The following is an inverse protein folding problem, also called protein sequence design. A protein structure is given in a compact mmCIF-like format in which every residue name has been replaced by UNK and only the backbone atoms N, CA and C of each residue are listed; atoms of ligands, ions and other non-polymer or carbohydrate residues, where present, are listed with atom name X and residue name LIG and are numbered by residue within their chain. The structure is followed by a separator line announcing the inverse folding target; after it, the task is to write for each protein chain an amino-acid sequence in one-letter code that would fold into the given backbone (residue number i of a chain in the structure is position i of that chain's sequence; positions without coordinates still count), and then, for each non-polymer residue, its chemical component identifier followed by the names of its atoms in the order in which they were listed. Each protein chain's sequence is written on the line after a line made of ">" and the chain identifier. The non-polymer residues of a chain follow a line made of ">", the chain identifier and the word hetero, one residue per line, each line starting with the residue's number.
data_IF_030994774170
#
_entry.id   IF_030994774170
#
_cell.length_a   1.000
_cell.length_b   1.000
_cell.length_c   1.000
_cell.angle_alpha   90.00
_cell.angle_beta   90.00
_cell.angle_gamma   90.00
#
_symmetry.space_group_name_H-M   'P 1'
#
loop_
_entity.id
_entity.type
_entity.pdbx_description
1 polymer ?
#
# COMPACT_ATOMS: atom_id res chain seq x y z
N UNK A 1 4.11 11.38 19.16
CA UNK A 1 5.30 10.13 18.60
C UNK A 1 4.43 10.00 17.22
N UNK A 2 5.32 10.30 16.37
CA UNK A 2 5.20 9.63 15.22
C UNK A 2 4.56 8.42 15.20
N UNK A 3 3.66 7.98 14.77
CA UNK A 3 2.99 6.87 14.38
C UNK A 3 4.63 6.32 12.96
N UNK A 4 5.16 5.20 13.36
CA UNK A 4 5.86 4.89 12.14
C UNK A 4 5.25 4.11 11.02
N UNK A 5 4.63 4.38 10.23
CA UNK A 5 3.34 4.30 9.08
C UNK A 5 4.85 2.87 8.05
N UNK A 6 4.25 1.36 8.25
CA UNK A 6 4.98 0.14 7.78
C UNK A 6 4.67 0.49 6.44
N UNK A 7 6.29 0.24 6.15
CA UNK A 7 6.47 0.98 4.60
C UNK A 7 5.84 -1.00 3.81
N UNK A 8 5.61 -0.62 2.91
CA UNK A 8 4.98 -1.92 1.92
C UNK A 8 5.98 -2.72 1.99
N UNK A 9 5.50 -4.16 2.13
CA UNK A 9 6.51 -4.89 1.49
C UNK A 9 6.33 -5.97 0.43
N UNK A 10 7.25 -6.84 -0.08
CA UNK A 10 6.90 -7.61 -1.16
C UNK A 10 5.81 -8.65 -0.67
N UNK A 11 4.69 -8.82 -1.27
CA UNK A 11 3.96 -10.00 -0.77
C UNK A 11 2.14 -9.15 -0.22
N UNK A 12 2.33 -7.74 0.36
CA UNK A 12 1.66 -7.15 1.20
C UNK A 12 0.28 -7.56 -0.03
N UNK A 13 -0.84 -6.96 0.44
CA UNK A 13 -1.99 -6.56 -0.41
C UNK A 13 -2.65 -5.39 0.35
N UNK A 14 -2.55 -4.07 -0.94
CA UNK A 14 -3.63 -3.06 -0.28
C UNK A 14 -4.57 -3.24 -1.41
N UNK A 15 -5.72 -2.35 -0.59
CA UNK A 15 -6.76 -1.78 -1.16
C UNK A 15 -6.49 -0.16 -1.40
N UNK A 16 -7.01 -0.01 -2.82
CA UNK A 16 -6.81 1.67 -3.23
C UNK A 16 -8.26 2.25 -2.43
N UNK A 17 -8.67 3.60 -2.67
CA UNK A 17 -9.82 4.08 -1.94
C UNK A 17 -11.06 3.93 -3.29
N UNK A 18 -10.85 3.67 -4.16
CA UNK A 18 -12.03 3.27 -5.36
C UNK A 18 -12.30 1.79 -5.27
N UNK A 19 -11.79 0.92 -4.10
CA UNK A 19 -11.99 -0.77 -3.87
C UNK A 19 -10.98 -1.72 -4.64
N UNK A 20 -10.32 -1.07 -5.89
CA UNK A 20 -9.75 -1.89 -6.48
C UNK A 20 -8.05 -2.61 -5.93
N UNK A 21 -8.23 -3.70 -6.14
CA UNK A 21 -6.49 -4.84 -4.91
C UNK A 21 -5.32 -4.69 -5.58
N UNK A 22 -4.67 -4.35 -4.84
CA UNK A 22 -3.18 -4.57 -5.76
C UNK A 22 -2.44 -5.04 -4.45
N UNK A 23 -1.34 -6.35 -5.28
CA UNK A 23 -0.29 -6.65 -4.77
C UNK A 23 1.30 -5.90 -4.63
N UNK A 24 1.80 -5.93 -3.45
CA UNK A 24 3.09 -5.17 -3.57
C UNK A 24 4.10 -6.03 -3.76
N UNK A 25 4.86 -6.02 -5.29
CA UNK A 25 5.70 -6.99 -5.75
C UNK A 25 7.07 -5.82 -5.01
N UNK A 26 7.58 -5.09 -4.79
CA UNK A 26 8.68 -4.62 -3.91
C UNK A 26 8.85 -3.17 -3.88
N UNK A 27 10.10 -2.58 -3.18
CA UNK A 27 10.42 -1.51 -2.93
C UNK A 27 11.27 -1.15 -4.00
N UNK A 28 11.99 0.34 -4.66
CA UNK A 28 12.86 0.67 -5.71
C UNK A 28 13.53 1.50 -4.85
N UNK A 29 14.72 2.43 -5.32
CA UNK A 29 14.88 3.60 -5.32
C UNK A 29 14.89 3.69 -6.99
N UNK A 30 14.44 5.41 -7.20
CA UNK A 30 14.63 6.18 -8.15
C UNK A 30 15.80 6.36 -8.26
N UNK A 31 16.90 5.94 -9.00
CA UNK A 31 18.36 6.60 -9.35
C UNK A 31 18.84 7.97 -9.63
N UNK A 32 17.95 8.98 -10.22
CA UNK A 32 17.59 10.19 -10.87
C UNK A 32 17.42 10.52 -9.78
N UNK A 33 16.47 10.61 -8.79
CA UNK A 33 15.89 11.39 -7.84
C UNK A 33 15.93 11.05 -6.72
N UNK A 34 16.81 10.01 -6.25
CA UNK A 34 16.91 9.41 -4.64
C UNK A 34 15.62 8.89 -4.13
N UNK A 35 14.77 8.96 -4.81
CA UNK A 35 13.07 8.85 -4.08
C UNK A 35 13.26 7.22 -3.97
N UNK A 36 12.17 7.19 -2.77
CA UNK A 36 12.12 5.44 -2.89
C UNK A 36 10.37 5.58 -3.16
N UNK A 37 10.19 4.30 -4.45
CA UNK A 37 9.12 3.88 -4.77
C UNK A 37 8.45 2.17 -4.35
N UNK A 38 7.17 2.44 -4.13
CA UNK A 38 6.64 1.12 -4.57
C UNK A 38 6.43 1.20 -6.26
N UNK A 39 6.34 -0.59 -6.23
CA UNK A 39 6.23 -1.03 -7.28
C UNK A 39 5.19 -2.24 -6.76
N UNK A 40 4.12 -2.33 -7.33
CA UNK A 40 2.69 -3.01 -7.31
C UNK A 40 1.79 -3.45 -8.54
N UNK A 41 0.73 -4.26 -8.30
CA UNK A 41 0.38 -4.99 -9.65
C UNK A 41 -1.20 -5.18 -8.83
N UNK A 42 -1.98 -4.91 -10.20
CA UNK A 42 -3.46 -5.30 -10.19
C UNK A 42 -3.47 -7.45 -9.91
N UNK A 43 -4.82 -7.88 -10.30
CA UNK A 43 -4.76 -8.87 -11.04
C UNK A 43 -4.28 -9.23 -12.96
N UNK A 44 -3.56 -8.42 -13.40
CA UNK A 44 -3.40 -8.51 -14.43
C UNK A 44 -1.46 -8.21 -14.72
N UNK A 45 -1.07 -8.30 -16.11
CA UNK A 45 -0.23 -7.84 -16.63
C UNK A 45 0.91 -6.68 -15.92
N UNK A 46 -0.18 -5.51 -15.70
CA UNK A 46 0.64 -4.57 -15.96
C UNK A 46 1.20 -3.85 -14.09
N UNK A 47 2.54 -3.66 -13.85
CA UNK A 47 2.49 -3.29 -12.94
C UNK A 47 2.76 -1.82 -13.00
N UNK A 48 2.56 -1.21 -11.89
CA UNK A 48 2.98 0.07 -11.50
C UNK A 48 3.49 0.83 -10.52
N UNK A 49 4.29 1.70 -10.99
CA UNK A 49 5.72 2.29 -9.59
C UNK A 49 4.85 3.70 -9.05
N UNK A 50 5.17 4.23 -8.20
CA UNK A 50 4.61 5.44 -7.42
C UNK A 50 5.41 5.36 -6.55
N UNK A 51 5.62 7.50 -6.05
CA UNK A 51 6.50 7.40 -4.62
C UNK A 51 5.45 7.07 -3.51
N UNK A 52 7.15 6.34 -2.52
CA UNK A 52 6.08 5.67 -1.65
C UNK A 52 5.92 7.42 -0.76
N UNK A 53 5.84 8.77 -0.73
CA UNK A 53 5.12 9.65 0.08
C UNK A 53 3.69 9.36 -0.42
N UNK A 54 3.44 9.40 -1.89
CA UNK A 54 2.23 9.31 -2.74
C UNK A 54 1.62 8.33 -2.58
N UNK A 55 1.96 6.94 -2.28
CA UNK A 55 0.97 5.96 -1.77
C UNK A 55 0.87 5.72 -0.60
N UNK A 56 1.71 6.77 0.08
CA UNK A 56 1.24 6.17 2.00
C UNK A 56 0.28 7.46 1.83
N UNK A 57 0.05 8.03 1.25
CA UNK A 57 -0.99 9.62 1.21
C UNK A 57 -2.30 9.53 1.63
N UNK A 58 -2.86 10.24 2.03
CA UNK A 58 -4.61 10.41 2.30
C UNK A 58 -4.88 11.40 0.84
N UNK A 59 -6.34 10.75 0.82
CA UNK A 59 -6.79 11.42 -0.49
C UNK A 59 -8.58 12.46 0.34
N UNK A 60 -8.94 13.40 -0.37
CA UNK A 60 -10.28 14.00 0.10
C UNK A 60 -11.19 13.00 -0.48
N UNK A 61 -12.12 12.67 -0.32
CA UNK A 61 -13.19 11.75 -1.32
C UNK A 61 -14.44 12.40 -0.34
N UNK A 62 -15.58 13.12 -0.97
CA UNK A 62 -16.62 13.45 -0.62
C UNK A 62 -16.09 14.00 0.69
N UNK A 63 -15.60 15.37 0.65
CA UNK A 63 -15.10 15.73 2.08
C UNK A 63 -14.64 14.75 3.37
N UNK A 64 -14.51 13.72 2.86
CA UNK A 64 -13.25 12.57 3.87
C UNK A 64 -12.56 12.54 3.22
N UNK A 65 -11.23 12.79 4.43
CA UNK A 65 -10.00 12.33 4.36
C UNK A 65 -9.98 10.92 4.62
N UNK A 66 -8.86 9.93 3.65
CA UNK A 66 -9.21 8.59 4.02
C UNK A 66 -7.85 8.46 3.19
N UNK A 67 -6.75 7.14 3.42
CA UNK A 67 -5.87 6.59 2.72
C UNK A 67 -6.67 6.05 1.20
N UNK A 68 -5.36 6.91 0.71
CA UNK A 68 -4.88 6.29 -0.78
C UNK A 68 -5.04 5.11 -1.21
N UNK A 69 -4.10 4.43 -0.19
CA UNK A 69 -3.95 2.50 -0.22
C UNK A 69 -3.74 2.61 1.27
N UNK A 70 -4.86 1.14 1.71
CA UNK A 70 -5.37 0.53 2.98
C UNK A 70 -4.64 -0.71 2.78
N UNK A 71 -3.74 -1.26 3.82
CA UNK A 71 -3.06 -2.56 3.76
C UNK A 71 -4.29 -2.99 4.31
N UNK A 72 -4.53 -4.52 3.06
CA UNK A 72 -5.77 -5.26 3.59
C UNK A 72 -5.32 -6.84 4.19
N UNK A 73 -3.76 -7.10 3.73
CA UNK A 73 -2.94 -8.44 3.90
C UNK A 73 -2.25 -8.05 4.29
N UNK A 74 -1.27 -9.05 5.16
CA UNK A 74 0.34 -8.71 5.33
C UNK A 74 0.98 -9.63 4.16
N UNK A 75 2.45 -9.87 3.78
CA UNK A 75 2.67 -11.00 3.43
C UNK A 75 2.48 -12.17 3.58
N UNK A 76 2.38 -12.29 5.08
CA UNK A 76 2.20 -13.67 5.95
C UNK A 76 0.86 -13.75 5.47
N UNK A 77 -0.26 -13.05 4.94
CA UNK A 77 -1.72 -13.72 4.68
C UNK A 77 -3.04 -12.94 6.29
N UNK A 78 -2.34 -12.88 7.19
CA UNK A 78 -2.93 -12.51 8.17
C UNK A 78 -4.00 -10.90 7.49
N UNK A 79 -5.12 -10.90 7.42
CA UNK A 79 -6.14 -9.60 7.44
C UNK A 79 -5.86 -8.82 8.26
N UNK A 80 -5.55 -7.86 8.19
CA UNK A 80 -5.21 -6.26 8.83
C UNK A 80 -6.72 -6.09 9.38
N UNK A 81 -7.90 -6.55 9.71
CA UNK A 81 -9.20 -6.06 10.17
C UNK A 81 -8.29 -5.33 11.51
N UNK A 82 -9.71 -4.34 11.86
CA UNK A 82 -9.16 -3.43 12.93
C UNK A 82 -9.75 -3.89 14.60
N UNK A 83 -9.62 -5.11 14.07
CA UNK A 83 -9.69 -6.00 16.15
C UNK A 83 -8.84 -7.17 15.51
N UNK A 84 -7.37 -7.37 16.51
CA UNK A 84 -6.65 -8.08 16.51
C UNK A 84 -7.03 -9.37 15.38
N UNK A 85 -5.47 -9.27 14.66
CA UNK A 85 -4.86 -10.41 13.93
C UNK A 85 -5.68 -11.58 14.25
N UNK A 86 -6.63 -11.68 13.58
CA UNK A 86 -7.38 -13.82 12.69
C UNK A 86 -6.50 -13.60 12.10
N UNK A 87 -5.44 -14.81 12.76
CA UNK A 87 -5.16 -16.33 11.67
C UNK A 87 -6.22 -17.10 11.27
N UNK A 88 -5.66 -17.32 9.96
CA UNK A 88 -6.56 -19.02 9.74
C UNK A 88 -5.41 -19.83 9.74
#
# INVERSE_FOLDING_TARGET
>A
MKETVEKPEAGDVYQSYKGNLYMIIGRAIHAETTEEMVIYKSDGEMMFVRPLEMFQSEVDVDGQTMPRYKKIWDKEGHSTTLFGVSSI
#
